data_IF_800079660517
#
_entry.id   IF_800079660517
#
_cell.length_a   1.000
_cell.length_b   1.000
_cell.length_c   1.000
_cell.angle_alpha   90.00
_cell.angle_beta   90.00
_cell.angle_gamma   90.00
#
_symmetry.space_group_name_H-M   'P 1'
#
loop_
_entity.id
_entity.type
_entity.pdbx_description
1 polymer ?
#
# COMPACT_ATOMS: atom_id res chain seq x y z
N UNK A 1 27.29 85.06 59.44
CA UNK A 1 26.08 83.96 58.59
C UNK A 1 25.99 83.36 57.43
N UNK A 2 27.10 84.45 56.31
CA UNK A 2 27.18 84.10 55.02
C UNK A 2 28.30 83.28 54.68
N UNK A 3 29.49 83.18 55.22
CA UNK A 3 30.69 82.22 55.24
C UNK A 3 30.16 80.39 55.09
N UNK A 4 28.91 79.99 56.34
CA UNK A 4 28.67 78.94 56.49
C UNK A 4 27.74 78.50 54.89
N UNK A 5 26.59 79.43 54.73
CA UNK A 5 25.93 79.21 53.90
C UNK A 5 26.45 79.22 52.30
N UNK A 6 27.47 80.18 51.96
CA UNK A 6 28.56 79.56 51.20
C UNK A 6 29.46 78.37 50.84
N UNK A 7 29.70 77.74 52.21
CA UNK A 7 30.40 76.83 52.34
C UNK A 7 29.81 75.41 52.08
N UNK A 8 28.68 75.40 52.10
CA UNK A 8 27.39 74.55 52.16
C UNK A 8 27.16 74.23 50.18
N UNK A 9 27.14 75.20 49.76
CA UNK A 9 26.64 75.83 48.27
C UNK A 9 27.53 75.19 47.96
N UNK A 10 28.76 75.68 48.11
CA UNK A 10 30.08 75.53 47.01
C UNK A 10 30.67 73.76 46.85
N UNK A 11 29.90 73.02 48.47
CA UNK A 11 29.83 71.56 48.37
C UNK A 11 28.70 70.40 47.95
N UNK A 12 27.67 71.57 47.59
CA UNK A 12 26.53 71.43 46.83
C UNK A 12 27.09 71.45 45.32
N UNK A 13 27.67 72.42 44.98
CA UNK A 13 27.90 72.46 43.18
C UNK A 13 29.49 71.13 43.24
N UNK A 14 30.24 70.77 44.41
CA UNK A 14 30.71 69.97 43.95
C UNK A 14 30.50 68.65 43.68
N UNK A 15 29.51 68.24 44.37
CA UNK A 15 28.59 66.95 44.45
C UNK A 15 27.96 67.09 43.10
N UNK A 16 27.16 67.85 42.73
CA UNK A 16 26.83 68.09 41.90
C UNK A 16 27.67 68.07 40.21
N UNK A 17 28.84 68.66 40.20
CA UNK A 17 29.48 68.33 39.44
C UNK A 17 30.36 66.62 39.32
N UNK A 18 29.83 65.96 40.52
CA UNK A 18 30.38 64.50 40.76
C UNK A 18 29.51 63.93 40.18
N UNK A 19 28.12 64.34 40.19
CA UNK A 19 27.01 63.68 39.82
C UNK A 19 26.96 63.54 37.98
N UNK A 20 27.31 64.75 37.35
CA UNK A 20 27.29 64.35 35.89
C UNK A 20 27.49 63.83 35.26
N UNK A 21 29.08 63.27 35.56
CA UNK A 21 29.64 61.79 34.71
C UNK A 21 29.39 60.60 35.17
N UNK A 22 28.00 60.36 36.56
CA UNK A 22 27.50 59.39 36.86
C UNK A 22 26.35 59.32 36.14
N UNK A 23 25.58 60.34 36.21
CA UNK A 23 24.20 60.45 35.34
C UNK A 23 24.53 60.30 33.77
N UNK A 24 25.68 60.59 33.16
CA UNK A 24 26.42 60.64 32.05
C UNK A 24 26.81 58.98 31.34
N UNK A 25 27.29 58.23 32.23
CA UNK A 25 27.53 56.93 32.25
C UNK A 25 26.42 55.89 32.88
N UNK A 26 25.83 56.43 33.35
CA UNK A 26 24.04 55.84 33.51
C UNK A 26 23.25 55.66 32.12
N UNK A 27 23.43 57.40 31.68
CA UNK A 27 22.24 57.04 30.34
C UNK A 27 23.25 56.65 29.37
N UNK A 28 24.76 56.23 29.29
CA UNK A 28 25.42 55.52 28.19
C UNK A 28 24.74 54.16 28.47
N UNK A 29 25.02 53.90 29.67
CA UNK A 29 24.65 51.85 29.91
C UNK A 29 22.92 52.02 29.70
N UNK A 30 21.81 52.83 30.00
CA UNK A 30 20.76 52.47 29.48
C UNK A 30 20.60 52.48 28.31
N UNK A 31 21.32 53.22 27.14
CA UNK A 31 20.98 53.03 25.55
C UNK A 31 21.70 52.14 25.39
N UNK A 32 22.43 51.25 25.69
CA UNK A 32 23.05 49.87 25.66
C UNK A 32 22.46 48.73 25.82
N UNK A 33 21.83 49.07 26.92
CA UNK A 33 20.76 48.25 27.44
C UNK A 33 19.32 48.22 26.35
N UNK A 34 19.16 49.34 26.18
CA UNK A 34 18.32 49.65 24.85
C UNK A 34 18.48 48.49 23.79
N UNK A 35 19.61 48.64 22.95
CA UNK A 35 19.96 48.79 22.28
C UNK A 35 20.22 46.68 22.32
N UNK A 36 20.49 46.42 22.80
CA UNK A 36 20.68 44.81 23.41
C UNK A 36 19.59 44.24 23.68
N UNK A 37 18.19 45.16 24.43
CA UNK A 37 17.02 44.71 24.19
C UNK A 37 16.45 44.63 22.89
N UNK A 38 16.46 45.51 22.11
CA UNK A 38 16.01 45.54 20.41
C UNK A 38 16.49 44.45 19.91
N UNK A 39 17.72 44.27 20.05
CA UNK A 39 18.72 43.02 19.67
C UNK A 39 18.21 41.52 20.01
N UNK A 40 17.44 41.27 21.18
CA UNK A 40 17.44 40.44 21.65
C UNK A 40 15.50 39.67 21.33
N UNK A 41 14.28 41.35 21.51
CA UNK A 41 13.53 41.48 20.67
C UNK A 41 13.30 40.55 19.07
N UNK A 42 14.20 41.33 18.26
CA UNK A 42 14.42 40.95 17.19
C UNK A 42 14.75 39.22 16.78
N UNK A 43 15.78 38.70 17.68
CA UNK A 43 16.03 37.18 17.74
C UNK A 43 14.90 36.53 17.70
N UNK A 44 14.35 36.76 19.37
CA UNK A 44 13.18 36.20 19.79
C UNK A 44 12.24 36.06 18.62
N UNK A 45 11.87 37.12 17.93
CA UNK A 45 10.70 37.33 17.03
C UNK A 45 10.89 36.22 15.92
N UNK A 46 12.42 36.60 15.32
CA UNK A 46 12.83 35.47 14.25
C UNK A 46 12.70 33.95 14.51
N UNK A 47 12.73 33.71 16.11
CA UNK A 47 12.97 32.55 16.64
C UNK A 47 11.11 31.62 16.62
N UNK A 48 10.72 32.52 17.26
CA UNK A 48 9.49 32.76 16.85
C UNK A 48 8.60 32.20 15.99
N UNK A 49 8.93 32.92 14.79
CA UNK A 49 8.66 32.58 13.35
C UNK A 49 9.25 31.43 12.70
N UNK A 50 10.32 31.06 12.47
CA UNK A 50 11.23 29.54 12.52
C UNK A 50 10.61 28.72 13.45
N UNK A 51 10.34 28.30 14.77
CA UNK A 51 9.12 27.53 15.44
C UNK A 51 7.89 27.22 14.70
N UNK A 52 7.14 28.37 14.65
CA UNK A 52 5.86 28.14 13.48
C UNK A 52 6.10 27.69 12.33
N UNK A 53 6.83 28.00 11.47
CA UNK A 53 7.39 27.05 10.39
C UNK A 53 7.74 25.66 10.69
N UNK A 54 8.45 25.50 11.33
CA UNK A 54 8.87 24.12 11.74
C UNK A 54 7.97 23.53 12.20
N UNK A 55 6.90 24.08 12.99
CA UNK A 55 5.59 23.11 13.88
C UNK A 55 4.76 22.82 12.09
N UNK A 56 4.62 23.90 11.13
CA UNK A 56 3.83 23.83 9.82
C UNK A 56 4.46 22.65 9.19
N UNK A 57 5.61 22.69 9.07
CA UNK A 57 6.34 21.47 8.01
C UNK A 57 6.34 20.34 8.88
N UNK A 58 6.74 20.28 10.76
CA UNK A 58 6.20 18.79 10.87
C UNK A 58 4.60 18.50 10.90
N UNK A 59 3.46 19.21 10.78
CA UNK A 59 2.26 18.58 10.55
C UNK A 59 1.95 17.96 9.47
N UNK A 60 2.31 19.00 8.13
CA UNK A 60 2.89 18.37 6.84
C UNK A 60 3.38 17.05 6.50
N UNK A 61 4.39 16.82 7.30
CA UNK A 61 5.36 15.29 7.29
C UNK A 61 4.43 14.69 7.80
N UNK A 62 4.14 14.79 8.98
CA UNK A 62 3.15 13.73 9.64
C UNK A 62 1.69 13.57 8.92
N UNK A 63 1.04 14.20 8.41
CA UNK A 63 -0.18 14.02 6.97
C UNK A 63 0.42 12.80 6.97
N UNK A 64 1.84 13.30 5.77
CA UNK A 64 2.05 12.60 4.04
C UNK A 64 2.46 11.08 5.51
N UNK A 65 2.79 11.10 6.13
CA UNK A 65 3.59 9.85 6.34
C UNK A 65 1.84 9.30 7.19
N UNK A 66 1.09 9.37 7.90
CA UNK A 66 -0.33 8.89 8.03
C UNK A 66 -0.78 8.33 6.49
N UNK A 67 -0.94 9.09 5.52
CA UNK A 67 -1.07 8.72 4.14
C UNK A 67 -0.46 7.71 3.82
N UNK A 68 0.73 8.14 3.61
CA UNK A 68 2.24 6.61 3.11
C UNK A 68 1.72 5.33 3.98
N UNK A 69 1.50 5.57 5.29
CA UNK A 69 1.10 4.28 6.51
C UNK A 69 -0.29 3.73 5.49
N UNK A 70 -1.15 4.60 5.25
CA UNK A 70 -2.55 3.39 4.73
C UNK A 70 -2.43 3.00 3.24
N UNK A 71 -1.48 3.74 2.31
CA UNK A 71 -1.03 3.69 1.12
C UNK A 71 -0.26 1.89 1.40
N UNK A 72 0.26 1.82 2.33
CA UNK A 72 1.23 0.69 2.75
C UNK A 72 0.33 -0.15 3.15
N UNK A 73 -0.89 -0.17 3.83
CA UNK A 73 -1.53 -1.07 4.61
C UNK A 73 -2.74 -2.12 3.48
N UNK A 74 -2.96 -0.86 2.65
CA UNK A 74 -3.53 -1.19 1.25
C UNK A 74 -2.96 -2.06 0.40
N UNK A 75 -1.63 -1.77 0.33
CA UNK A 75 -0.79 -2.15 -0.60
C UNK A 75 -0.35 -4.06 -0.47
N UNK A 76 -0.34 -4.07 1.07
CA UNK A 76 0.00 -5.17 1.90
C UNK A 76 -1.52 -6.60 2.01
N UNK A 77 -2.32 -5.68 1.96
CA UNK A 77 -3.52 -6.10 2.02
C UNK A 77 -3.92 -6.87 0.58
N UNK A 78 -3.63 -6.09 -0.87
CA UNK A 78 -4.02 -6.81 -2.09
C UNK A 78 -2.59 -7.15 -2.25
N UNK A 79 -1.43 -7.33 -1.52
CA UNK A 79 -0.76 -8.30 -1.88
C UNK A 79 -0.62 -9.60 -1.39
N UNK A 80 -0.95 -9.77 0.22
CA UNK A 80 -1.57 -10.85 0.71
C UNK A 80 -2.75 -11.84 -0.03
N UNK A 81 -4.04 -11.03 -0.36
CA UNK A 81 -4.89 -11.45 -1.16
C UNK A 81 -4.55 -12.02 -2.46
N UNK A 82 -3.70 -11.53 -3.33
CA UNK A 82 -2.12 -11.71 -4.61
C UNK A 82 -1.62 -12.58 -4.81
N UNK A 83 -0.98 -13.25 -3.32
CA UNK A 83 -0.42 -14.47 -3.47
C UNK A 83 -1.46 -15.71 -2.54
N UNK A 84 -2.39 -14.92 -2.23
CA UNK A 84 -3.33 -16.21 -1.70
C UNK A 84 -3.98 -16.71 -2.84
N UNK A 85 -4.55 -15.75 -3.70
CA UNK A 85 -4.98 -16.11 -5.58
C UNK A 85 -3.88 -17.38 -6.20
N UNK A 86 -3.03 -16.99 -5.65
CA UNK A 86 -1.40 -17.60 -6.76
C UNK A 86 -1.20 -18.56 -6.48
N UNK A 87 -1.30 -18.80 -5.09
CA UNK A 87 -1.07 -20.30 -4.65
C UNK A 87 -2.43 -21.25 -4.65
N UNK A 88 -3.67 -20.79 -4.74
CA UNK A 88 -4.86 -20.96 -5.49
C UNK A 88 -4.65 -21.84 -6.33
N UNK A 89 -4.34 -21.00 -7.92
CA UNK A 89 -4.21 -21.01 -9.30
C UNK A 89 -2.50 -22.46 -9.47
N UNK A 90 -1.66 -22.15 -8.40
CA UNK A 90 -0.66 -22.99 -8.41
C UNK A 90 -1.50 -24.76 -8.20
N UNK A 91 -2.06 -24.75 -7.28
CA UNK A 91 -2.53 -26.03 -6.62
C UNK A 91 -3.86 -26.47 -7.91
N UNK A 92 -4.52 -25.61 -8.83
CA UNK A 92 -5.04 -26.51 -9.74
C UNK A 92 -4.42 -26.08 -10.67
N UNK A 93 -3.53 -25.65 -11.18
CA UNK A 93 -2.60 -26.03 -12.47
C UNK A 93 -1.86 -27.51 -12.14
N UNK A 94 -1.36 -27.59 -10.82
CA UNK A 94 -1.15 -29.40 -10.16
C UNK A 94 -2.01 -29.83 -9.87
N UNK A 95 -3.56 -29.73 -10.03
CA UNK A 95 -4.55 -31.27 -9.86
C UNK A 95 -5.00 -31.11 -11.71
N UNK A 96 -5.02 -30.30 -12.49
CA UNK A 96 -4.55 -30.15 -14.09
C UNK A 96 -3.51 -31.18 -14.26
N UNK A 97 -2.32 -31.22 -14.19
CA UNK A 97 -1.13 -32.42 -14.47
C UNK A 97 -1.25 -33.22 -14.32
N UNK A 98 -2.28 -34.00 -12.78
CA UNK A 98 -1.92 -35.43 -12.45
C UNK A 98 -3.55 -35.68 -13.14
N UNK A 99 -4.64 -34.94 -13.75
CA UNK A 99 -5.54 -35.38 -14.41
C UNK A 99 -5.24 -35.65 -15.05
N UNK A 100 -4.24 -34.67 -16.24
CA UNK A 100 -3.55 -34.94 -17.32
C UNK A 100 -3.13 -35.92 -17.59
N UNK A 101 -1.97 -36.62 -16.47
CA UNK A 101 -1.49 -37.72 -16.66
C UNK A 101 -2.50 -39.11 -16.64
N UNK A 102 -3.46 -38.77 -16.24
CA UNK A 102 -4.54 -40.22 -16.14
C UNK A 102 -5.48 -39.75 -17.48
N UNK A 103 -5.15 -39.15 -17.88
CA UNK A 103 -6.11 -38.52 -19.04
C UNK A 103 -6.07 -39.70 -20.31
N UNK A 104 -7.00 -40.17 -20.58
CA UNK A 104 -7.20 -41.42 -22.01
C UNK A 104 -7.02 -40.53 -23.07
N UNK A 105 -6.38 -41.08 -24.07
CA UNK A 105 -5.99 -40.65 -25.52
C UNK A 105 -7.35 -40.45 -26.34
N UNK A 106 -7.41 -39.46 -26.89
CA UNK A 106 -8.82 -39.01 -27.81
C UNK A 106 -9.41 -37.44 -27.01
N UNK A 107 -9.86 -36.70 -28.38
CA UNK A 107 -10.89 -35.59 -28.12
C UNK A 107 -12.30 -36.04 -27.71
N UNK A 108 -12.35 -35.09 -26.87
CA UNK A 108 -14.23 -35.07 -25.99
C UNK A 108 -15.14 -35.20 -26.88
N UNK A 109 -14.87 -34.52 -28.79
CA UNK A 109 -15.98 -34.68 -29.68
C UNK A 109 -15.71 -36.26 -30.74
N UNK A 110 -14.45 -36.78 -30.12
CA UNK A 110 -14.23 -38.26 -30.59
C UNK A 110 -15.20 -39.13 -30.07
N UNK A 111 -14.51 -39.50 -28.77
CA UNK A 111 -15.26 -40.30 -27.90
C UNK A 111 -16.64 -40.24 -27.91
N UNK A 112 -17.66 -38.89 -27.73
CA UNK A 112 -18.87 -39.39 -27.76
C UNK A 112 -19.41 -39.09 -28.91
N UNK A 113 -18.92 -39.44 -30.33
CA UNK A 113 -19.25 -39.90 -31.40
C UNK A 113 -19.00 -41.17 -31.29
N UNK A 114 -18.18 -42.03 -31.14
CA UNK A 114 -17.94 -42.95 -30.64
C UNK A 114 -19.02 -43.86 -30.00
N UNK A 115 -19.46 -43.13 -28.73
CA UNK A 115 -20.38 -43.95 -28.23
C UNK A 115 -21.71 -43.53 -29.03
N UNK A 116 -21.98 -42.36 -29.49
CA UNK A 116 -22.92 -42.74 -30.49
C UNK A 116 -23.61 -43.77 -31.67
N UNK A 117 -21.90 -43.53 -32.32
CA UNK A 117 -21.99 -45.14 -33.31
C UNK A 117 -22.20 -46.23 -33.07
N UNK A 118 -21.62 -46.33 -31.50
CA UNK A 118 -22.23 -47.83 -30.94
C UNK A 118 -23.34 -48.16 -30.45
N UNK A 119 -23.67 -46.60 -30.36
CA UNK A 119 -25.21 -47.28 -29.80
C UNK A 119 -26.22 -47.07 -30.99
N UNK A 120 -25.41 -46.66 -31.37
CA UNK A 120 -26.50 -46.54 -32.91
C UNK A 120 -26.65 -47.87 -33.39
N UNK A 121 -25.45 -48.94 -33.85
CA UNK A 121 -24.87 -50.10 -33.86
C UNK A 121 -25.96 -51.34 -33.33
N UNK A 122 -25.57 -50.99 -31.96
CA UNK A 122 -26.97 -51.89 -31.27
C UNK A 122 -28.42 -52.06 -31.47
N UNK A 123 -28.82 -50.44 -32.02
CA UNK A 123 -30.19 -50.22 -31.99
C UNK A 123 -30.20 -50.94 -34.01
N UNK A 124 -29.59 -50.71 -33.94
CA UNK A 124 -29.96 -50.86 -35.79
C UNK A 124 -29.94 -52.05 -36.22
N UNK A 125 -28.62 -52.78 -35.74
CA UNK A 125 -28.27 -54.34 -36.15
C UNK A 125 -28.92 -55.49 -35.04
N UNK A 126 -29.45 -56.66 -35.54
CA UNK A 126 -29.69 -57.60 -34.64
C UNK A 126 -28.10 -58.59 -34.49
N UNK A 127 -27.57 -58.18 -32.94
CA UNK A 127 -26.58 -58.52 -33.33
C UNK A 127 -26.65 -59.66 -31.82
N UNK A 128 -25.53 -60.76 -32.55
CA UNK A 128 -25.44 -62.16 -31.20
C UNK A 128 -25.41 -61.57 -29.38
N UNK A 129 -25.79 -62.07 -28.86
CA UNK A 129 -25.19 -61.14 -27.15
C UNK A 129 -24.29 -61.34 -26.15
N UNK A 130 -23.24 -61.71 -27.09
CA UNK A 130 -21.87 -61.64 -26.81
C UNK A 130 -21.13 -60.16 -27.36
N UNK A 131 -21.75 -60.19 -29.00
CA UNK A 131 -21.27 -58.91 -29.59
C UNK A 131 -21.83 -57.67 -28.62
N UNK A 132 -23.13 -58.05 -28.53
CA UNK A 132 -23.49 -56.94 -27.17
C UNK A 132 -23.33 -56.35 -26.35
N UNK A 133 -22.86 -57.69 -25.48
CA UNK A 133 -22.09 -57.10 -24.28
C UNK A 133 -20.54 -56.92 -24.47
N UNK A 134 -19.77 -57.13 -25.31
CA UNK A 134 -18.52 -56.31 -25.92
C UNK A 134 -18.96 -54.89 -26.17
N UNK A 135 -19.69 -54.76 -26.89
CA UNK A 135 -19.99 -52.85 -27.38
C UNK A 135 -20.85 -52.29 -26.33
N UNK A 136 -21.45 -53.05 -24.99
CA UNK A 136 -21.63 -52.57 -24.13
C UNK A 136 -20.64 -51.96 -23.12
N UNK A 137 -19.99 -52.68 -22.95
CA UNK A 137 -18.41 -53.17 -22.10
C UNK A 137 -17.64 -51.65 -22.39
N UNK A 138 -17.42 -51.40 -24.23
CA UNK A 138 -16.67 -50.56 -25.01
C UNK A 138 -17.40 -49.08 -24.24
N UNK A 139 -18.51 -49.41 -24.37
CA UNK A 139 -19.57 -48.02 -24.50
C UNK A 139 -19.14 -47.14 -22.74
N UNK A 140 -19.21 -48.17 -21.27
CA UNK A 140 -18.87 -47.96 -20.19
C UNK A 140 -16.99 -47.75 -19.90
N UNK A 141 -16.62 -48.43 -20.90
CA UNK A 141 -15.03 -47.34 -20.93
C UNK A 141 -15.18 -46.06 -21.23
N UNK A 142 -15.59 -46.15 -22.56
CA UNK A 142 -15.63 -44.40 -23.77
C UNK A 142 -16.31 -43.41 -22.24
N UNK A 143 -17.09 -44.08 -21.76
CA UNK A 143 -18.28 -43.25 -20.82
C UNK A 143 -17.12 -42.61 -19.24
N UNK A 144 -16.41 -44.06 -18.93
CA UNK A 144 -15.76 -43.12 -17.89
C UNK A 144 -14.12 -42.22 -18.23
N UNK A 145 -14.11 -42.35 -19.34
CA UNK A 145 -12.88 -41.55 -20.17
C UNK A 145 -13.93 -40.30 -20.02
N UNK A 146 -14.79 -40.05 -20.70
CA UNK A 146 -15.67 -39.24 -20.94
C UNK A 146 -15.91 -38.31 -19.88
N UNK A 147 -16.36 -38.79 -18.41
CA UNK A 147 -16.38 -38.20 -17.01
C UNK A 147 -14.82 -37.15 -16.69
N UNK A 148 -14.07 -38.29 -17.12
CA UNK A 148 -12.40 -37.74 -16.20
C UNK A 148 -12.26 -36.45 -17.67
N UNK A 149 -12.48 -36.30 -18.69
CA UNK A 149 -12.44 -35.46 -19.68
C UNK A 149 -12.87 -34.07 -18.97
N UNK A 150 -14.39 -34.36 -18.74
CA UNK A 150 -15.13 -33.37 -18.47
C UNK A 150 -14.91 -33.02 -17.14
N UNK A 151 -14.38 -33.07 -16.37
CA UNK A 151 -13.98 -32.43 -15.00
C UNK A 151 -12.46 -31.81 -15.52
N UNK A 152 -11.67 -32.24 -15.96
CA UNK A 152 -10.98 -31.77 -16.92
C UNK A 152 -10.94 -30.42 -17.27
N UNK A 153 -11.37 -30.24 -18.36
CA UNK A 153 -12.44 -29.21 -18.77
C UNK A 153 -12.78 -28.38 -17.87
N UNK A 154 -13.49 -28.95 -16.43
CA UNK A 154 -14.08 -27.61 -15.69
C UNK A 154 -13.08 -26.79 -14.83
N UNK A 155 -12.51 -28.12 -14.38
CA UNK A 155 -10.63 -27.10 -13.68
C UNK A 155 -9.86 -26.15 -14.86
N UNK A 156 -9.84 -26.46 -15.97
CA UNK A 156 -9.40 -25.29 -17.07
C UNK A 156 -10.51 -24.37 -17.01
N UNK A 157 -11.60 -24.49 -17.16
CA UNK A 157 -12.56 -23.17 -17.50
C UNK A 157 -12.16 -22.61 -15.89
N UNK A 158 -12.20 -23.04 -14.96
CA UNK A 158 -12.30 -22.00 -13.65
C UNK A 158 -10.71 -21.74 -13.60
N UNK A 159 -9.71 -22.07 -14.03
CA UNK A 159 -8.42 -21.74 -13.54
C UNK A 159 -8.49 -20.32 -14.84
N UNK A 160 -8.87 -20.78 -16.02
CA UNK A 160 -9.27 -19.35 -16.96
C UNK A 160 -10.13 -18.30 -16.27
N UNK A 161 -11.18 -18.54 -15.53
CA UNK A 161 -11.69 -16.97 -14.91
C UNK A 161 -10.34 -16.78 -13.87
N UNK A 162 -9.81 -17.80 -12.90
CA UNK A 162 -9.26 -16.97 -12.03
C UNK A 162 -8.05 -16.35 -12.30
N UNK A 163 -7.99 -16.76 -13.45
CA UNK A 163 -6.21 -16.31 -14.46
C UNK A 163 -6.79 -14.49 -14.89
N UNK A 164 -8.06 -15.11 -15.47
CA UNK A 164 -8.98 -13.39 -15.95
C UNK A 164 -8.92 -12.42 -15.06
N UNK A 165 -9.35 -13.29 -13.59
CA UNK A 165 -10.18 -12.49 -12.49
C UNK A 165 -7.89 -11.61 -12.24
N UNK A 166 -7.39 -12.49 -12.07
CA UNK A 166 -5.77 -12.07 -11.64
C UNK A 166 -5.42 -10.86 -12.07
N UNK A 167 -5.75 -10.84 -13.61
CA UNK A 167 -5.13 -9.90 -14.16
C UNK A 167 -5.91 -8.76 -14.02
N UNK A 168 -6.98 -8.41 -14.20
CA UNK A 168 -7.87 -7.56 -13.62
C UNK A 168 -7.62 -6.93 -12.25
N UNK A 169 -6.88 -7.21 -11.38
CA UNK A 169 -6.13 -6.87 -10.07
C UNK A 169 -4.71 -6.22 -10.08
N UNK A 170 -4.15 -7.10 -11.63
CA UNK A 170 -2.85 -6.30 -11.54
C UNK A 170 -3.15 -4.91 -12.59
N UNK A 171 -4.14 -4.87 -13.20
CA UNK A 171 -4.20 -3.17 -13.63
C UNK A 171 -4.58 -2.26 -12.89
N UNK A 172 -5.63 -2.98 -11.65
CA UNK A 172 -6.30 -1.66 -10.52
C UNK A 172 -5.11 -1.58 -9.77
N UNK A 173 -3.88 -2.77 -9.56
CA UNK A 173 -2.70 -1.93 -8.71
C UNK A 173 -1.74 -0.95 -9.18
N UNK A 174 -1.90 -1.14 -10.71
CA UNK A 174 -1.04 -0.13 -11.23
C UNK A 174 -1.77 0.81 -11.23
N UNK A 175 -3.09 1.27 -11.36
CA UNK A 175 -3.68 2.31 -11.14
C UNK A 175 -3.51 3.04 -9.88
N UNK A 176 -3.88 2.33 -8.89
CA UNK A 176 -3.16 3.23 -7.31
C UNK A 176 -1.95 3.33 -7.56
N UNK A 177 -1.16 2.96 -8.08
CA UNK A 177 0.38 2.94 -7.75
C UNK A 177 1.16 4.22 -8.66
N UNK A 178 -0.27 4.66 -9.73
CA UNK A 178 0.13 5.88 -10.36
C UNK A 178 -0.87 7.09 -10.13
N UNK A 179 -1.64 6.92 -8.88
CA UNK A 179 -2.18 7.51 -8.15
C UNK A 179 -1.35 8.47 -7.08
#
# INVERSE_FOLDING_TARGET
MNKIADSTKNKIEALNQELTPTKEERNKRNLEAKKWAEKRNTLNEKVRNLRKDTDTIKEKRDTINKQVQELKNLRDQVNTKGKEKRTKISELQEKIRVLNEKRPDGNLRQVAREIEDIDWKIQTNSLPVKEEDDLVNQIRQLETQLVVQKRIKKVKNKLFEMRTEQRGFGTEAQTIHKK
#
